data_IF_266951887435
#
_entry.id   IF_266951887435
#
_cell.length_a   1.000
_cell.length_b   1.000
_cell.length_c   1.000
_cell.angle_alpha   90.00
_cell.angle_beta   90.00
_cell.angle_gamma   90.00
#
_symmetry.space_group_name_H-M   'P 1'
#
loop_
_entity.id
_entity.type
_entity.pdbx_description
1 polymer ?
#
# COMPACT_ATOMS: atom_id res chain seq x y z
N UNK A 1 -16.76 -1.00 -15.03
CA UNK A 1 -15.84 0.01 -14.19
C UNK A 1 -14.90 -0.17 -13.75
N UNK A 2 -13.63 0.16 -13.99
CA UNK A 2 -12.43 -0.77 -14.00
C UNK A 2 -11.38 -0.91 -13.06
N UNK A 3 -11.00 -2.65 -13.19
CA UNK A 3 -10.05 -3.16 -11.97
C UNK A 3 -9.38 -2.85 -11.25
N UNK A 4 -8.91 -1.48 -11.92
CA UNK A 4 -8.29 -0.70 -11.62
C UNK A 4 -8.32 0.04 -9.81
N UNK A 5 -9.75 0.57 -10.52
CA UNK A 5 -9.98 1.55 -8.92
C UNK A 5 -10.22 0.29 -7.64
N UNK A 6 -10.30 -0.88 -7.90
CA UNK A 6 -10.69 -2.10 -7.37
C UNK A 6 -9.42 -2.30 -7.10
N UNK A 7 -8.39 -2.75 -7.34
CA UNK A 7 -7.25 -2.99 -7.39
C UNK A 7 -6.77 -2.18 -6.22
N UNK A 8 -6.83 -0.86 -6.21
CA UNK A 8 -6.26 -0.09 -5.50
C UNK A 8 -6.89 0.48 -4.51
N UNK A 9 -8.31 0.37 -4.15
CA UNK A 9 -9.33 -0.16 -3.07
C UNK A 9 -8.38 -1.24 -2.03
N UNK A 10 -8.43 -2.34 -2.63
CA UNK A 10 -7.88 -3.39 -2.03
C UNK A 10 -6.24 -3.55 -1.31
N UNK A 11 -5.48 -2.79 -1.97
CA UNK A 11 -3.99 -2.41 -1.36
C UNK A 11 -4.37 -1.71 -0.28
N UNK A 12 -5.04 -0.61 -0.56
CA UNK A 12 -5.55 0.38 1.30
C UNK A 12 -6.05 -0.08 2.00
N UNK A 13 -6.65 -1.42 1.64
CA UNK A 13 -7.65 -2.13 2.62
C UNK A 13 -6.76 -3.15 3.34
N UNK A 14 -6.05 -3.84 2.71
CA UNK A 14 -4.98 -4.36 3.29
C UNK A 14 -3.94 -4.01 3.86
N UNK A 15 -3.15 -2.42 3.65
CA UNK A 15 -2.47 -2.28 4.39
C UNK A 15 -2.84 -1.86 5.59
N UNK A 16 -3.84 -0.67 5.75
CA UNK A 16 -4.08 -0.07 6.30
C UNK A 16 -4.87 -0.92 7.49
N UNK A 17 -5.58 -2.22 7.37
CA UNK A 17 -6.02 -2.71 8.55
C UNK A 17 -5.28 -4.10 8.88
N UNK A 18 -4.31 -4.30 8.19
CA UNK A 18 -2.86 -5.57 8.69
C UNK A 18 -2.29 -4.78 8.99
N UNK A 19 -1.93 -4.63 10.36
CA UNK A 19 -0.66 -3.69 11.19
C UNK A 19 0.26 -4.47 11.47
N UNK A 20 0.47 -6.38 11.12
CA UNK A 20 1.53 -7.16 11.55
C UNK A 20 1.63 -7.58 9.61
N UNK A 21 1.77 -6.59 8.52
CA UNK A 21 2.35 -6.88 7.39
C UNK A 21 3.47 -6.96 6.41
N UNK A 22 3.83 -6.12 7.36
CA UNK A 22 5.43 -5.99 7.08
C UNK A 22 6.56 -7.26 8.03
N UNK A 23 5.94 -7.96 9.11
CA UNK A 23 6.64 -8.86 9.81
C UNK A 23 5.81 -10.14 9.00
N UNK A 24 4.61 -10.02 8.61
CA UNK A 24 4.93 -11.33 7.76
C UNK A 24 5.38 -11.20 6.06
N UNK A 25 5.65 -10.50 5.50
CA UNK A 25 6.09 -10.01 4.54
C UNK A 25 7.50 -10.49 4.90
N UNK A 26 8.12 -9.99 5.57
CA UNK A 26 9.91 -10.67 6.11
C UNK A 26 9.97 -11.93 6.59
N UNK A 27 8.70 -12.27 6.80
CA UNK A 27 8.94 -14.15 7.04
C UNK A 27 8.66 -14.62 6.00
N UNK A 28 7.92 -14.11 4.67
CA UNK A 28 7.66 -14.96 3.47
C UNK A 28 8.74 -15.45 2.83
N UNK A 29 8.94 -15.91 1.94
CA UNK A 29 10.16 -16.59 1.14
C UNK A 29 10.76 -15.50 0.29
N UNK A 30 11.64 -15.89 -0.27
CA UNK A 30 12.62 -14.77 -0.42
C UNK A 30 12.19 -13.53 -1.62
N UNK A 31 12.38 -14.71 -2.90
CA UNK A 31 11.33 -14.27 -4.54
C UNK A 31 10.28 -13.63 -4.06
N UNK A 32 8.72 -14.40 -3.00
CA UNK A 32 7.83 -13.36 -2.57
C UNK A 32 8.23 -12.13 -2.24
N UNK A 33 9.09 -11.62 -1.55
CA UNK A 33 9.56 -10.81 -0.71
C UNK A 33 10.15 -9.77 -2.16
N UNK A 34 10.99 -10.20 -2.51
CA UNK A 34 11.52 -9.48 -3.93
C UNK A 34 10.55 -9.15 -4.72
N UNK A 35 9.47 -9.55 -5.28
CA UNK A 35 8.62 -9.75 -6.09
C UNK A 35 7.76 -8.16 -5.84
N UNK A 36 7.07 -8.42 -4.41
CA UNK A 36 6.31 -7.41 -3.81
C UNK A 36 7.13 -6.28 -3.60
N UNK A 37 8.30 -5.75 -3.07
CA UNK A 37 9.19 -5.32 -2.91
C UNK A 37 9.22 -4.24 -4.51
N UNK A 38 9.94 -4.89 -5.29
CA UNK A 38 9.93 -4.28 -6.75
C UNK A 38 8.18 -3.87 -7.26
N UNK A 39 7.56 -4.18 -7.01
CA UNK A 39 5.94 -3.46 -7.43
C UNK A 39 5.54 -2.51 -6.40
N UNK A 40 6.14 -2.99 -5.38
CA UNK A 40 5.58 -1.25 -3.98
C UNK A 40 6.50 -0.20 -4.08
N UNK A 41 7.82 -0.42 -5.09
CA UNK A 41 8.68 0.80 -5.37
C UNK A 41 7.94 1.18 -6.60
N UNK A 42 8.05 0.28 -7.75
CA UNK A 42 7.18 0.90 -9.27
C UNK A 42 6.38 1.42 -8.45
N UNK A 43 4.98 1.28 -8.01
CA UNK A 43 3.52 1.90 -7.40
C UNK A 43 4.17 3.23 -7.15
N UNK A 44 4.98 3.23 -5.87
CA UNK A 44 5.30 4.57 -5.02
C UNK A 44 5.80 5.14 -6.00
N UNK A 45 6.66 4.99 -7.29
CA UNK A 45 7.07 5.96 -8.26
C UNK A 45 6.38 6.81 -8.92
N UNK A 46 4.87 6.05 -8.78
CA UNK A 46 4.06 7.09 -9.52
C UNK A 46 3.37 8.19 -8.92
N UNK A 47 3.20 9.59 -8.94
CA UNK A 47 2.81 10.40 -8.78
C UNK A 47 1.17 10.25 -8.62
N UNK A 48 0.71 9.79 -9.45
CA UNK A 48 -0.51 10.22 -9.35
C UNK A 48 -1.68 8.95 -8.54
N UNK A 49 -0.62 7.80 -7.67
CA UNK A 49 -0.65 6.48 -7.26
C UNK A 49 -1.07 7.08 -5.84
N UNK A 50 -0.13 8.17 -5.43
CA UNK A 50 -0.74 8.96 -4.01
C UNK A 50 -1.72 9.72 -4.01
N UNK A 51 -2.07 10.18 -5.26
CA UNK A 51 -2.87 11.19 -5.28
C UNK A 51 -4.68 10.14 -5.04
N UNK A 52 -4.70 9.04 -5.81
CA UNK A 52 -5.54 7.85 -6.41
C UNK A 52 -5.95 7.42 -4.88
N UNK A 53 -4.44 7.04 -3.78
CA UNK A 53 -4.32 6.66 -2.04
C UNK A 53 -5.49 7.48 -1.43
N UNK A 54 -5.38 8.85 -1.92
CA UNK A 54 -6.47 9.98 -0.71
C UNK A 54 -7.75 9.83 -1.72
N UNK A 55 -8.22 9.30 -2.42
CA UNK A 55 -9.70 9.42 -3.11
C UNK A 55 -9.88 8.04 -3.03
N UNK A 56 -9.30 6.97 -2.15
CA UNK A 56 -10.39 5.84 -1.62
C UNK A 56 -10.40 5.74 0.12
N UNK A 57 -10.04 6.74 0.75
CA UNK A 57 -10.00 6.97 1.93
C UNK A 57 -11.81 7.28 2.38
N UNK A 58 -12.33 6.72 3.08
CA UNK A 58 -13.67 7.38 3.79
C UNK A 58 -13.87 8.88 4.29
N UNK A 59 -14.67 9.52 3.06
CA UNK A 59 -14.81 10.67 4.05
C UNK A 59 -14.77 10.73 5.34
N UNK A 60 -13.77 12.02 6.02
CA UNK A 60 -13.88 11.78 7.39
C UNK A 60 -12.67 10.83 8.14
N UNK A 61 -11.91 10.07 7.05
CA UNK A 61 -10.97 9.34 7.73
C UNK A 61 -9.43 10.11 8.43
N UNK A 62 -9.94 11.34 8.46
CA UNK A 62 -8.60 12.45 9.01
C UNK A 62 -7.13 12.93 7.78
N UNK A 63 -6.74 13.65 7.91
CA UNK A 63 -5.81 13.84 7.14
C UNK A 63 -4.31 13.04 7.47
N UNK A 64 -4.60 12.67 8.74
CA UNK A 64 -2.84 12.01 8.79
C UNK A 64 -3.04 10.46 8.13
N UNK A 65 -4.49 9.75 7.75
CA UNK A 65 -4.59 8.59 7.27
C UNK A 65 -3.91 8.37 6.47
N UNK A 66 -3.94 9.13 5.02
CA UNK A 66 -2.95 9.00 4.43
C UNK A 66 -1.81 8.63 4.08
N UNK A 67 -0.99 9.64 5.56
CA UNK A 67 0.36 9.68 5.27
C UNK A 67 0.71 8.27 6.43
N UNK A 68 -0.26 7.68 6.96
CA UNK A 68 -0.13 6.41 7.81
C UNK A 68 -0.02 5.54 6.48
N UNK A 69 -0.53 5.48 5.42
CA UNK A 69 -0.70 4.02 4.61
C UNK A 69 0.47 4.03 3.62
N UNK A 70 0.50 5.72 3.70
CA UNK A 70 1.98 6.01 2.44
C UNK A 70 3.31 4.93 3.45
N UNK A 71 3.34 5.40 4.80
CA UNK A 71 4.35 5.23 5.42
C UNK A 71 4.39 3.41 5.70
N UNK A 72 2.92 2.95 6.13
CA UNK A 72 3.48 1.49 5.63
C UNK A 72 3.66 0.86 4.33
N UNK A 73 3.22 1.30 3.42
CA UNK A 73 3.51 0.95 1.64
C UNK A 73 5.17 1.12 1.74
N UNK A 74 5.68 2.66 1.96
CA UNK A 74 7.48 2.48 2.17
C UNK A 74 7.88 1.57 3.19
N UNK A 75 7.36 1.11 4.44
CA UNK A 75 8.21 0.36 5.61
C UNK A 75 7.80 -1.20 4.21
N UNK A 76 7.23 -1.43 3.75
CA UNK A 76 7.02 -3.29 2.78
C UNK A 76 7.99 -3.14 1.92
N UNK A 77 7.95 -1.84 1.32
CA UNK A 77 8.76 -1.49 -0.16
C UNK A 77 10.48 -1.89 0.49
N UNK A 78 10.63 -1.76 1.81
CA UNK A 78 11.92 -1.23 2.39
C UNK A 78 12.18 -2.86 3.63
N UNK A 79 11.06 -3.53 3.77
CA UNK A 79 11.38 -4.90 4.87
C UNK A 79 12.05 -6.03 4.41
#
# INVERSE_FOLDING_TARGET
MSSLSQDLEDIVHVVDNRKGLAVELAAAPADVRRDIQLRLVELLALPDFLEAVEWTLAAGSGYERKYEIERRLQQLANA
#
